data_IF_855609018112
#
_entry.id   IF_855609018112
#
_cell.length_a   1.000
_cell.length_b   1.000
_cell.length_c   1.000
_cell.angle_alpha   90.00
_cell.angle_beta   90.00
_cell.angle_gamma   90.00
#
_symmetry.space_group_name_H-M   'P 1'
#
loop_
_entity.id
_entity.type
_entity.pdbx_description
1 polymer ?
#
# COMPACT_ATOMS: atom_id res chain seq x y z
N UNK A 1 -37.28 -28.27 10.12
CA UNK A 1 -35.84 -28.39 10.28
C UNK A 1 -35.16 -27.60 9.29
N UNK A 2 -35.42 -27.37 7.47
CA UNK A 2 -34.52 -27.18 6.46
C UNK A 2 -34.77 -25.56 6.64
N UNK A 3 -35.69 -24.73 7.26
CA UNK A 3 -35.91 -23.45 7.40
C UNK A 3 -34.94 -22.92 8.61
N UNK A 4 -34.96 -23.56 9.77
CA UNK A 4 -33.80 -23.18 10.78
C UNK A 4 -32.83 -23.21 10.74
N UNK A 5 -31.92 -24.29 9.68
CA UNK A 5 -30.93 -24.55 9.55
C UNK A 5 -30.43 -23.48 8.70
N UNK A 6 -31.43 -22.64 7.56
CA UNK A 6 -30.96 -21.56 6.66
C UNK A 6 -30.98 -20.85 7.54
N UNK A 7 -31.72 -20.58 8.32
CA UNK A 7 -31.88 -18.93 9.17
C UNK A 7 -30.50 -18.90 10.20
N UNK A 8 -30.04 -19.87 11.00
CA UNK A 8 -28.88 -20.16 11.87
C UNK A 8 -27.38 -20.16 10.73
N UNK A 9 -27.71 -20.63 9.82
CA UNK A 9 -26.55 -20.13 8.53
C UNK A 9 -26.46 -18.53 8.29
N UNK A 10 -27.70 -18.39 7.63
CA UNK A 10 -27.45 -16.96 7.36
C UNK A 10 -27.09 -16.09 8.01
N UNK A 11 -27.75 -16.25 9.72
CA UNK A 11 -27.26 -15.73 10.69
C UNK A 11 -25.43 -15.78 11.36
N UNK A 12 -25.32 -16.64 10.68
CA UNK A 12 -23.27 -17.59 11.12
C UNK A 12 -22.52 -16.87 10.29
N UNK A 13 -23.08 -16.92 8.89
CA UNK A 13 -22.68 -16.17 7.96
C UNK A 13 -22.71 -14.70 7.58
N UNK A 14 -23.07 -13.98 8.45
CA UNK A 14 -23.35 -12.71 8.72
C UNK A 14 -22.27 -11.69 9.66
N UNK A 15 -22.18 -12.95 10.94
CA UNK A 15 -21.11 -12.47 11.51
C UNK A 15 -19.48 -13.11 11.41
N UNK A 16 -19.95 -14.13 10.43
CA UNK A 16 -18.20 -14.37 9.78
C UNK A 16 -17.79 -12.86 8.89
N UNK A 17 -18.86 -12.58 7.98
CA UNK A 17 -18.30 -11.57 7.01
C UNK A 17 -17.91 -10.03 7.62
N UNK A 18 -18.50 -10.07 8.82
CA UNK A 18 -18.29 -8.68 10.00
C UNK A 18 -16.67 -8.68 9.96
N UNK A 19 -16.31 -9.82 10.77
CA UNK A 19 -15.43 -10.77 11.30
C UNK A 19 -13.94 -10.05 10.66
N UNK A 20 -14.42 -10.84 9.10
CA UNK A 20 -13.54 -11.04 8.02
C UNK A 20 -13.30 -9.37 7.88
N UNK A 21 -14.42 -8.45 7.28
CA UNK A 21 -13.86 -7.26 7.25
C UNK A 21 -13.29 -6.63 8.27
N UNK A 22 -13.30 -6.46 9.71
CA UNK A 22 -13.06 -6.15 10.66
C UNK A 22 -10.97 -6.84 10.37
N UNK A 23 -10.94 -7.83 10.22
CA UNK A 23 -9.53 -8.01 9.98
C UNK A 23 -9.22 -7.61 8.73
N UNK A 24 -9.73 -7.79 7.80
CA UNK A 24 -9.09 -6.97 6.07
C UNK A 24 -8.91 -5.67 6.72
N UNK A 25 -9.59 -4.82 7.35
CA UNK A 25 -9.40 -3.33 7.58
C UNK A 25 -8.56 -2.79 8.59
N UNK A 26 -7.73 -4.00 9.43
CA UNK A 26 -6.89 -3.56 10.26
C UNK A 26 -5.72 -3.98 9.51
N UNK A 27 -5.45 -5.35 8.72
CA UNK A 27 -4.51 -4.91 7.81
C UNK A 27 -4.19 -4.10 7.02
N UNK A 28 -5.12 -3.39 6.38
CA UNK A 28 -5.05 -2.61 5.55
C UNK A 28 -4.63 -1.26 5.93
N UNK A 29 -4.94 -0.91 6.96
CA UNK A 29 -4.70 0.64 7.93
C UNK A 29 -2.86 0.73 7.78
N UNK A 30 -1.83 -0.26 8.14
CA UNK A 30 -1.30 0.27 7.89
C UNK A 30 0.39 0.41 6.59
N UNK A 31 -0.62 -0.01 5.88
CA UNK A 31 -0.35 -0.13 4.26
C UNK A 31 -0.20 1.27 3.29
N UNK A 32 -1.14 2.59 3.64
CA UNK A 32 -0.79 3.94 3.65
C UNK A 32 0.12 4.38 4.07
N UNK A 33 0.54 4.34 5.21
CA UNK A 33 1.96 5.52 6.38
C UNK A 33 3.00 4.38 5.32
N UNK A 34 3.04 3.04 5.92
CA UNK A 34 4.46 2.12 5.05
C UNK A 34 4.73 2.75 3.67
N UNK A 35 3.47 2.53 2.54
CA UNK A 35 3.64 2.93 1.26
C UNK A 35 4.78 4.77 1.59
N UNK A 36 4.00 5.25 2.32
CA UNK A 36 4.49 6.79 2.39
C UNK A 36 6.27 6.98 2.52
N UNK A 37 6.73 6.40 4.06
CA UNK A 37 7.53 5.66 4.21
C UNK A 37 8.61 5.23 3.65
N UNK A 38 8.10 4.05 2.51
CA UNK A 38 8.81 3.80 1.33
C UNK A 38 9.14 4.49 0.34
N UNK A 39 8.03 5.56 -0.17
CA UNK A 39 8.02 6.31 -0.91
C UNK A 39 9.32 7.44 -0.82
N UNK A 40 9.39 8.15 0.71
CA UNK A 40 9.91 8.73 0.97
C UNK A 40 11.85 8.42 0.88
N UNK A 41 11.97 6.83 1.08
CA UNK A 41 13.46 6.19 1.10
C UNK A 41 13.81 6.07 -0.07
N UNK A 42 12.91 5.52 -1.02
CA UNK A 42 13.10 4.95 -2.32
C UNK A 42 12.87 5.76 -3.27
N UNK A 43 12.35 7.08 -2.87
CA UNK A 43 12.34 7.91 -4.19
C UNK A 43 12.51 9.58 -4.19
N UNK A 44 13.75 9.80 -4.95
CA UNK A 44 13.71 11.34 -5.24
C UNK A 44 12.53 12.45 -4.18
N UNK A 45 12.42 13.98 -3.59
CA UNK A 45 11.66 14.27 -3.38
C UNK A 45 10.64 15.20 -4.44
N UNK A 46 11.67 15.15 -5.30
CA UNK A 46 10.78 16.14 -6.77
C UNK A 46 9.94 15.00 -7.19
N UNK A 47 9.90 13.74 -7.25
CA UNK A 47 9.56 12.88 -7.99
C UNK A 47 8.94 12.15 -7.37
N UNK A 48 8.70 12.10 -5.96
CA UNK A 48 7.39 11.39 -4.96
C UNK A 48 6.39 11.63 -5.64
N UNK A 49 5.58 12.84 -5.48
CA UNK A 49 4.47 12.76 -6.59
C UNK A 49 3.81 11.98 -7.35
N UNK A 50 4.79 11.73 -8.17
CA UNK A 50 4.92 10.26 -9.80
C UNK A 50 4.75 8.74 -9.31
N UNK A 51 5.84 8.68 -8.21
CA UNK A 51 5.63 7.09 -7.79
C UNK A 51 4.67 7.09 -6.88
N UNK A 52 3.54 7.96 -6.27
CA UNK A 52 2.53 7.42 -5.43
C UNK A 52 1.55 7.54 -6.19
N UNK A 53 1.39 8.32 -7.64
CA UNK A 53 0.38 8.16 -8.78
C UNK A 53 0.34 6.94 -9.04
N UNK A 54 1.74 6.76 -9.52
CA UNK A 54 2.18 4.78 -10.04
C UNK A 54 1.60 4.52 -9.46
N UNK A 55 1.98 3.79 -8.35
CA UNK A 55 1.22 3.28 -6.95
C UNK A 55 0.39 3.14 -6.80
N UNK A 56 -0.53 4.30 -6.59
CA UNK A 56 -2.20 4.22 -6.59
C UNK A 56 -2.64 3.65 -7.91
N UNK A 57 -2.30 3.69 -8.97
CA UNK A 57 -3.21 3.36 -10.02
C UNK A 57 -3.03 1.75 -10.17
N UNK A 58 -1.87 1.13 -9.77
CA UNK A 58 -1.99 -0.62 -9.55
C UNK A 58 -3.03 -1.20 -8.92
N UNK A 59 -3.28 -0.27 -7.63
CA UNK A 59 -4.58 -0.81 -6.80
C UNK A 59 -5.92 -0.53 -7.80
N UNK A 60 -6.17 0.03 -9.04
CA UNK A 60 -7.07 0.31 -10.09
C UNK A 60 -6.97 -0.71 -10.70
N UNK A 61 -5.65 -1.11 -11.44
CA UNK A 61 -5.56 -2.66 -12.49
C UNK A 61 -5.86 -3.90 -11.46
N UNK A 62 -5.74 -4.21 -10.07
CA UNK A 62 -5.84 -5.29 -9.71
C UNK A 62 -7.11 -5.30 -9.65
N UNK A 63 -7.68 -4.23 -9.27
CA UNK A 63 -9.38 -4.51 -8.98
C UNK A 63 -10.25 -5.10 -10.76
N UNK A 64 -10.43 -4.41 -11.28
CA UNK A 64 -10.39 -4.43 -12.77
C UNK A 64 -9.59 -6.01 -13.31
N UNK A 65 -8.63 -6.20 -13.06
CA UNK A 65 -8.22 -7.66 -13.12
C UNK A 65 -9.28 -9.15 -12.18
N UNK A 66 -8.96 -8.77 -10.69
CA UNK A 66 -10.11 -9.59 -10.28
C UNK A 66 -11.50 -9.66 -10.97
N UNK A 67 -11.66 -8.66 -11.13
CA UNK A 67 -13.21 -8.73 -11.84
C UNK A 67 -13.14 -9.60 -13.15
N UNK A 68 -12.26 -9.09 -13.63
CA UNK A 68 -12.11 -9.93 -15.15
C UNK A 68 -12.05 -11.27 -14.52
N UNK A 69 -11.03 -11.82 -13.80
CA UNK A 69 -10.89 -13.32 -13.68
C UNK A 69 -12.21 -14.08 -13.05
N UNK A 70 -12.90 -13.48 -12.26
CA UNK A 70 -13.80 -14.09 -12.08
C UNK A 70 -15.10 -14.19 -12.87
N UNK A 71 -14.76 -13.43 -14.08
CA UNK A 71 -16.05 -13.80 -15.30
C UNK A 71 -15.59 -14.97 -16.13
N UNK A 72 -14.52 -15.48 -15.72
CA UNK A 72 -13.87 -16.62 -16.46
C UNK A 72 -14.60 -17.94 -16.30
N UNK A 73 -15.37 -18.42 -16.43
CA UNK A 73 -16.43 -19.45 -16.61
C UNK A 73 -15.47 -20.91 -15.50
N UNK A 74 -14.70 -21.26 -16.01
CA UNK A 74 -13.69 -22.36 -15.55
C UNK A 74 -12.29 -21.71 -14.97
N UNK A 75 -12.38 -22.02 -13.70
CA UNK A 75 -11.06 -22.15 -13.02
C UNK A 75 -10.35 -20.50 -13.23
N UNK A 76 -11.26 -19.19 -13.21
CA UNK A 76 -10.46 -18.48 -12.67
C UNK A 76 -10.24 -17.65 -12.00
N UNK A 77 -10.70 -17.98 -10.66
CA UNK A 77 -10.38 -17.91 -9.14
C UNK A 77 -8.77 -18.29 -9.09
N UNK A 78 -8.30 -20.03 -9.40
CA UNK A 78 -7.16 -20.61 -9.46
C UNK A 78 -6.01 -19.65 -10.02
N UNK A 79 -6.32 -19.22 -11.08
CA UNK A 79 -5.28 -18.31 -12.51
C UNK A 79 -5.08 -17.10 -11.36
N UNK A 80 -6.25 -16.75 -10.66
CA UNK A 80 -5.74 -14.86 -10.25
C UNK A 80 -5.20 -15.06 -9.05
N UNK A 81 -5.26 -16.63 -8.21
CA UNK A 81 -4.88 -16.90 -6.99
C UNK A 81 -3.39 -17.25 -7.14
N UNK A 82 -3.13 -18.00 -8.31
CA UNK A 82 -1.53 -18.40 -8.66
C UNK A 82 -0.46 -16.80 -9.25
N UNK A 83 -1.30 -16.32 -9.84
CA UNK A 83 -0.56 -15.24 -10.27
C UNK A 83 -0.38 -14.20 -9.04
N UNK A 84 -1.11 -13.54 -8.22
CA UNK A 84 -1.00 -13.71 -7.48
C UNK A 84 -0.22 -13.78 -6.42
N UNK A 85 -0.19 -15.17 -5.94
CA UNK A 85 1.07 -15.35 -5.36
C UNK A 85 2.11 -15.45 -6.10
N UNK A 86 2.24 -15.90 -7.27
CA UNK A 86 3.76 -15.44 -8.03
C UNK A 86 4.10 -14.10 -7.83
N UNK A 87 3.20 -12.90 -7.93
CA UNK A 87 3.46 -11.69 -7.77
C UNK A 87 4.04 -11.31 -6.30
N UNK A 88 3.97 -11.81 -5.19
CA UNK A 88 4.16 -12.15 -3.72
C UNK A 88 5.45 -12.52 -3.77
N UNK A 89 5.82 -13.69 -4.37
CA UNK A 89 7.10 -14.24 -4.40
C UNK A 89 8.04 -13.31 -4.88
N UNK A 90 7.29 -12.52 -6.19
CA UNK A 90 8.69 -11.69 -6.58
C UNK A 90 8.87 -10.53 -5.77
N UNK A 91 7.74 -9.91 -5.34
CA UNK A 91 7.85 -9.00 -3.99
C UNK A 91 8.54 -9.57 -3.26
N UNK A 92 8.61 -10.43 -2.46
CA UNK A 92 9.40 -11.22 -1.74
C UNK A 92 10.80 -11.17 -2.01
N UNK A 93 11.01 -11.47 -2.54
CA UNK A 93 12.56 -12.03 -3.59
C UNK A 93 13.36 -10.35 -4.03
N UNK A 94 12.72 -9.37 -4.72
CA UNK A 94 13.21 -8.54 -4.95
C UNK A 94 12.85 -7.19 -4.13
N UNK A 95 11.99 -6.83 -3.05
CA UNK A 95 11.56 -5.69 -2.63
C UNK A 95 12.87 -5.89 -1.06
N UNK A 96 13.62 -5.06 -0.72
CA UNK A 96 14.41 -4.63 0.55
C UNK A 96 14.04 -3.17 1.06
N UNK A 97 13.92 -3.24 2.37
CA UNK A 97 13.43 -1.91 3.03
C UNK A 97 14.65 -0.75 2.93
N UNK A 98 15.63 -1.52 2.64
CA UNK A 98 16.75 -0.45 1.89
C UNK A 98 17.41 -0.34 0.66
N UNK A 99 17.26 1.05 -0.17
CA UNK A 99 17.99 0.96 -1.52
C UNK A 99 19.21 0.42 -1.69
N UNK A 100 20.07 0.86 -0.25
CA UNK A 100 21.72 0.37 0.03
C UNK A 100 21.82 -1.34 0.07
N UNK A 101 20.74 -2.35 -0.06
CA UNK A 101 20.63 -3.51 -0.11
C UNK A 101 20.84 -4.12 -1.28
N UNK A 102 20.01 -3.11 -2.68
CA UNK A 102 19.84 -3.75 -3.37
C UNK A 102 21.01 -3.88 -4.19
N UNK A 103 21.17 -5.28 -4.85
CA UNK A 103 22.25 -4.96 -5.80
C UNK A 103 22.13 -4.59 -6.59
N UNK A 104 21.36 -4.16 -7.43
CA UNK A 104 20.45 -3.44 -9.18
C UNK A 104 20.62 -2.36 -8.57
N UNK A 105 20.78 -1.25 -8.11
CA UNK A 105 20.79 0.11 -7.50
C UNK A 105 22.36 0.54 -7.88
N UNK A 106 22.30 1.35 -9.18
CA UNK A 106 23.51 2.26 -9.56
C UNK A 106 24.05 3.46 -8.66
N UNK A 107 24.87 3.34 -8.24
CA UNK A 107 25.77 4.16 -7.29
C UNK A 107 25.34 5.80 -7.48
N UNK A 108 25.22 6.02 -8.71
CA UNK A 108 24.43 7.40 -8.83
C UNK A 108 23.38 7.99 -8.61
N UNK A 109 22.37 6.96 -9.04
CA UNK A 109 21.23 6.85 -8.60
C UNK A 109 20.70 6.78 -6.96
N UNK A 110 21.53 6.23 -6.12
CA UNK A 110 21.76 5.94 -4.67
C UNK A 110 22.18 7.30 -4.01
N UNK A 111 23.00 8.19 -4.36
CA UNK A 111 23.94 9.66 -4.26
C UNK A 111 22.66 10.46 -4.26
N UNK A 112 22.21 10.17 -5.74
CA UNK A 112 20.95 11.56 -5.86
C UNK A 112 19.81 11.13 -4.87
N UNK A 113 19.39 10.23 -4.88
CA UNK A 113 18.04 9.57 -3.65
C UNK A 113 18.92 10.40 -2.30
N UNK A 114 19.78 9.97 -1.92
CA UNK A 114 20.55 10.46 -0.54
C UNK A 114 20.84 12.07 -0.54
N UNK A 115 20.92 13.18 -1.55
CA UNK A 115 21.21 14.09 -1.28
C UNK A 115 20.04 14.92 -1.70
N UNK A 116 18.55 14.54 -2.34
CA UNK A 116 17.21 14.54 -2.20
C UNK A 116 16.49 14.11 -0.90
N UNK A 117 16.97 13.27 -0.32
CA UNK A 117 16.46 13.06 0.69
C UNK A 117 15.51 14.01 1.46
N UNK A 118 14.96 13.37 2.55
CA UNK A 118 14.39 14.40 3.42
C UNK A 118 15.36 15.33 4.67
N UNK A 119 15.34 16.82 4.42
CA UNK A 119 16.50 17.47 4.92
C UNK A 119 15.48 17.19 6.60
N UNK A 120 16.49 17.46 7.80
CA UNK A 120 16.13 16.82 8.83
C UNK A 120 15.20 17.92 9.59
N UNK A 121 13.84 17.45 9.92
CA UNK A 121 13.07 18.33 10.46
C UNK A 121 13.82 19.47 11.23
N UNK A 122 14.33 20.73 11.29
CA UNK A 122 14.38 21.28 12.17
C UNK A 122 13.25 21.80 13.16
N UNK A 123 13.35 21.71 13.97
CA UNK A 123 12.25 22.10 15.03
C UNK A 123 11.73 24.00 14.86
N UNK A 124 10.62 24.21 14.11
CA UNK A 124 10.03 25.62 13.61
C UNK A 124 10.01 25.84 14.70
N UNK A 125 10.43 26.92 15.26
CA UNK A 125 9.78 27.76 16.51
C UNK A 125 8.76 28.61 16.30
N UNK A 126 7.36 27.88 17.05
CA UNK A 126 6.02 28.37 16.52
C UNK A 126 6.06 29.46 17.09
N UNK A 127 6.21 29.99 18.30
CA UNK A 127 6.56 30.77 19.24
C UNK A 127 6.54 32.18 18.03
N UNK A 128 7.85 32.28 17.15
CA UNK A 128 8.04 33.70 16.76
C UNK A 128 7.16 34.00 15.36
N UNK A 129 6.25 33.23 14.48
CA UNK A 129 5.77 32.97 13.58
C UNK A 129 4.30 33.83 14.19
N UNK A 130 4.16 33.64 15.67
CA UNK A 130 2.58 33.77 15.97
C UNK A 130 2.28 35.81 16.51
N UNK A 131 3.36 36.35 16.42
CA UNK A 131 3.94 37.09 17.24
C UNK A 131 3.91 38.32 15.61
N UNK A 132 4.33 37.95 14.93
CA UNK A 132 4.89 38.33 13.17
C UNK A 132 3.64 38.49 12.63
N UNK A 133 2.37 37.82 13.19
CA UNK A 133 1.09 37.88 12.33
C UNK A 133 0.04 38.41 13.24
N UNK A 134 0.33 39.46 13.90
CA UNK A 134 -0.82 40.09 14.75
C UNK A 134 -0.45 41.49 13.75
N UNK A 135 -1.39 42.22 13.06
CA UNK A 135 -1.62 43.28 13.00
C UNK A 135 -1.28 44.78 13.87
N UNK A 136 -0.55 45.89 13.89
CA UNK A 136 -0.58 46.36 14.89
C UNK A 136 -2.04 47.27 15.76
#
# INVERSE_FOLDING_TARGET
>A
CKIFTTIVNEYRDHYCSVICSFIQGIGNTPLFPLIGFVCAHWCPRNETALFVAVLTSYSQVCFYFAQFTLKLRMGGEFLASGITLIAFMAWYIAFRDFPRDHPWISKGEMQYIEECGPTRRFAVPYKLKFIFSLPP
#
